data_IF_110096659097
#
_entry.id   IF_110096659097
#
_cell.length_a   1.000
_cell.length_b   1.000
_cell.length_c   1.000
_cell.angle_alpha   90.00
_cell.angle_beta   90.00
_cell.angle_gamma   90.00
#
_symmetry.space_group_name_H-M   'P 1'
#
loop_
_entity.id
_entity.type
_entity.pdbx_description
1 polymer ?
2 non-polymer ?
3 non-polymer ?
4 water ?
#
# COMPACT_ATOMS: atom_id res chain seq x y z
N UNK A 2 12.68 -1.74 -8.88
CA UNK A 2 12.00 -1.00 -7.78
C UNK A 2 11.38 -2.03 -6.84
N UNK A 3 11.30 -1.70 -5.55
CA UNK A 3 10.77 -2.67 -4.55
C UNK A 3 9.40 -2.19 -4.07
N UNK A 4 8.43 -3.09 -4.01
CA UNK A 4 7.07 -2.73 -3.55
C UNK A 4 6.73 -3.52 -2.29
N UNK A 5 6.30 -2.81 -1.25
CA UNK A 5 5.84 -3.48 -0.01
C UNK A 5 4.32 -3.58 -0.12
N UNK A 6 3.79 -4.80 -0.09
CA UNK A 6 2.34 -5.05 -0.20
C UNK A 6 1.80 -5.39 1.18
N UNK A 7 0.91 -4.56 1.70
CA UNK A 7 0.33 -4.77 3.06
C UNK A 7 -1.13 -5.16 2.94
N UNK A 8 -1.43 -6.42 3.25
CA UNK A 8 -2.82 -6.91 3.24
C UNK A 8 -2.88 -8.18 4.10
N UNK A 9 -3.88 -8.25 4.98
CA UNK A 9 -4.03 -9.40 5.89
C UNK A 9 -4.65 -10.58 5.14
N UNK A 10 -5.28 -10.33 4.00
CA UNK A 10 -5.88 -11.45 3.24
C UNK A 10 -4.87 -12.01 2.23
N UNK A 11 -4.40 -13.22 2.48
CA UNK A 11 -3.37 -13.86 1.63
C UNK A 11 -3.80 -13.97 0.16
N UNK A 12 -5.04 -14.38 -0.17
CA UNK A 12 -5.45 -14.46 -1.57
C UNK A 12 -5.29 -13.12 -2.31
N UNK A 13 -5.63 -12.02 -1.64
CA UNK A 13 -5.51 -10.65 -2.24
C UNK A 13 -4.02 -10.31 -2.37
N UNK A 14 -3.27 -10.48 -1.30
CA UNK A 14 -1.81 -10.23 -1.33
C UNK A 14 -1.18 -10.99 -2.50
N UNK A 15 -1.56 -12.25 -2.66
CA UNK A 15 -1.01 -13.12 -3.73
C UNK A 15 -1.32 -12.53 -5.11
N UNK A 16 -2.54 -12.05 -5.30
CA UNK A 16 -2.92 -11.49 -6.62
C UNK A 16 -2.09 -10.24 -6.89
N UNK A 17 -1.93 -9.37 -5.90
CA UNK A 17 -1.15 -8.13 -6.12
C UNK A 17 0.31 -8.48 -6.36
N UNK A 18 0.84 -9.39 -5.55
CA UNK A 18 2.25 -9.83 -5.69
C UNK A 18 2.49 -10.35 -7.11
N UNK A 19 1.60 -11.21 -7.59
CA UNK A 19 1.71 -11.80 -8.95
C UNK A 19 1.81 -10.67 -9.98
N UNK A 20 0.88 -9.71 -9.89
CA UNK A 20 0.82 -8.57 -10.83
C UNK A 20 2.04 -7.66 -10.72
N UNK A 21 2.59 -7.46 -9.52
CA UNK A 21 3.78 -6.59 -9.40
C UNK A 21 5.00 -7.35 -9.89
N UNK A 22 5.03 -8.66 -9.65
CA UNK A 22 6.17 -9.50 -10.11
C UNK A 22 6.21 -9.44 -11.64
N UNK A 23 5.05 -9.46 -12.28
CA UNK A 23 4.92 -9.41 -13.77
C UNK A 23 5.49 -8.09 -14.30
N UNK A 24 5.45 -7.03 -13.50
CA UNK A 24 5.98 -5.72 -13.92
C UNK A 24 7.50 -5.66 -13.69
N UNK A 25 8.10 -6.69 -13.11
CA UNK A 25 9.54 -6.70 -12.85
C UNK A 25 9.91 -6.07 -11.51
N UNK A 26 8.92 -5.84 -10.65
CA UNK A 26 9.25 -5.24 -9.33
C UNK A 26 9.65 -6.34 -8.33
N UNK A 27 10.47 -5.97 -7.36
CA UNK A 27 10.80 -6.90 -6.26
C UNK A 27 9.66 -6.72 -5.25
N UNK A 28 9.10 -7.81 -4.75
CA UNK A 28 7.93 -7.69 -3.84
C UNK A 28 8.28 -8.18 -2.43
N UNK A 29 7.85 -7.42 -1.44
CA UNK A 29 7.95 -7.81 0.00
C UNK A 29 6.52 -7.71 0.53
N UNK A 30 6.11 -8.64 1.39
CA UNK A 30 4.73 -8.61 1.90
C UNK A 30 4.68 -8.49 3.42
N UNK A 31 3.58 -7.93 3.93
CA UNK A 31 3.29 -7.80 5.37
C UNK A 31 1.81 -8.14 5.55
N UNK A 32 1.46 -8.88 6.61
CA UNK A 32 0.05 -9.32 6.76
C UNK A 32 -0.68 -8.61 7.91
N UNK A 33 -0.04 -7.64 8.53
CA UNK A 33 -0.68 -6.82 9.58
C UNK A 33 0.09 -5.49 9.71
N UNK A 34 -0.46 -4.52 10.44
CA UNK A 34 0.17 -3.20 10.57
C UNK A 34 1.52 -3.24 11.25
N UNK A 35 1.69 -4.17 12.18
CA UNK A 35 3.00 -4.27 12.89
C UNK A 35 4.04 -4.76 11.89
N UNK A 36 3.72 -5.83 11.17
CA UNK A 36 4.60 -6.35 10.11
C UNK A 36 4.86 -5.27 9.06
N UNK A 37 3.86 -4.45 8.75
CA UNK A 37 4.04 -3.38 7.74
C UNK A 37 5.16 -2.43 8.18
N UNK A 38 5.11 -1.96 9.42
CA UNK A 38 6.15 -1.02 9.89
C UNK A 38 7.50 -1.71 9.96
N UNK A 39 7.53 -2.98 10.34
CA UNK A 39 8.82 -3.69 10.44
C UNK A 39 9.44 -3.87 9.04
N UNK A 40 8.61 -4.25 8.07
CA UNK A 40 9.12 -4.46 6.68
C UNK A 40 9.55 -3.11 6.10
N UNK A 41 8.76 -2.07 6.36
CA UNK A 41 9.11 -0.72 5.86
C UNK A 41 10.51 -0.35 6.36
N UNK A 42 10.78 -0.58 7.64
CA UNK A 42 12.10 -0.17 8.20
C UNK A 42 13.23 -1.06 7.69
N UNK A 43 12.99 -2.36 7.57
CA UNK A 43 14.07 -3.28 7.15
C UNK A 43 14.31 -3.24 5.64
N UNK A 44 13.25 -3.05 4.86
CA UNK A 44 13.33 -3.15 3.39
C UNK A 44 13.46 -1.80 2.67
N UNK A 45 13.00 -0.71 3.26
CA UNK A 45 13.07 0.63 2.61
C UNK A 45 12.48 0.51 1.19
N UNK A 46 11.20 0.12 1.07
CA UNK A 46 10.59 -0.05 -0.24
C UNK A 46 10.45 1.30 -0.97
N UNK A 47 10.33 1.24 -2.29
CA UNK A 47 10.17 2.44 -3.13
C UNK A 47 8.71 2.88 -3.14
N UNK A 48 7.81 1.95 -2.82
CA UNK A 48 6.36 2.28 -2.80
C UNK A 48 5.65 1.26 -1.91
N UNK A 49 4.60 1.71 -1.24
CA UNK A 49 3.82 0.80 -0.35
C UNK A 49 2.37 0.75 -0.83
N UNK A 50 1.87 -0.45 -1.04
CA UNK A 50 0.43 -0.65 -1.36
C UNK A 50 -0.17 -1.03 -0.02
N UNK A 51 -1.13 -0.25 0.47
CA UNK A 51 -1.53 -0.40 1.88
C UNK A 51 -3.02 -0.63 2.09
N UNK A 52 -3.35 -1.82 2.59
CA UNK A 52 -4.72 -2.16 3.04
C UNK A 52 -5.00 -1.40 4.34
N UNK A 53 -6.27 -1.24 4.72
CA UNK A 53 -6.60 -0.43 5.92
C UNK A 53 -7.11 -1.31 7.07
N UNK A 54 -8.04 -2.20 6.79
CA UNK A 54 -8.53 -3.12 7.84
C UNK A 54 -7.46 -4.21 8.01
N UNK A 55 -6.61 -4.01 9.01
CA UNK A 55 -5.47 -4.91 9.32
C UNK A 55 -5.46 -5.23 10.82
N UNK A 56 -4.99 -6.42 11.23
CA UNK A 56 -4.81 -6.73 12.65
C UNK A 56 -3.65 -5.91 13.22
N UNK A 57 -3.59 -5.81 14.55
CA UNK A 57 -2.53 -5.14 15.35
C UNK A 57 -2.55 -3.62 15.19
N UNK A 58 -2.23 -3.12 13.99
CA UNK A 58 -2.22 -1.66 13.74
C UNK A 58 -2.96 -1.43 12.42
N UNK A 59 -3.95 -0.54 12.40
CA UNK A 59 -4.72 -0.33 11.16
C UNK A 59 -3.90 0.48 10.15
N UNK A 60 -4.30 0.40 8.88
CA UNK A 60 -3.57 1.06 7.80
C UNK A 60 -3.47 2.56 7.97
N UNK A 61 -4.51 3.20 8.51
CA UNK A 61 -4.43 4.67 8.68
C UNK A 61 -3.31 4.98 9.67
N UNK A 62 -3.22 4.21 10.75
CA UNK A 62 -2.14 4.41 11.74
C UNK A 62 -0.79 4.11 11.09
N UNK A 63 -0.71 3.06 10.28
CA UNK A 63 0.58 2.74 9.62
C UNK A 63 1.02 3.94 8.79
N UNK A 64 0.12 4.47 7.98
CA UNK A 64 0.46 5.61 7.11
C UNK A 64 0.90 6.81 7.95
N UNK A 65 0.14 7.14 8.99
CA UNK A 65 0.50 8.30 9.85
C UNK A 65 1.90 8.09 10.43
N UNK A 66 2.16 6.89 10.95
CA UNK A 66 3.48 6.59 11.55
C UNK A 66 4.59 6.72 10.51
N UNK A 67 4.39 6.13 9.33
CA UNK A 67 5.45 6.19 8.28
C UNK A 67 5.74 7.64 7.91
N UNK A 68 4.70 8.46 7.83
CA UNK A 68 4.80 9.88 7.40
C UNK A 68 5.61 10.71 8.40
N UNK A 69 5.70 10.23 9.65
CA UNK A 69 6.51 10.94 10.67
C UNK A 69 7.97 10.96 10.22
N UNK A 70 8.41 9.97 9.45
CA UNK A 70 9.83 9.93 9.06
C UNK A 70 10.06 9.76 7.56
N UNK A 71 9.05 9.45 6.76
CA UNK A 71 9.37 9.20 5.33
C UNK A 71 8.32 9.75 4.37
N UNK A 72 8.76 10.12 3.17
CA UNK A 72 7.88 10.63 2.09
C UNK A 72 7.68 9.51 1.07
N UNK A 73 7.97 8.26 1.45
CA UNK A 73 7.80 7.11 0.53
C UNK A 73 6.37 7.13 -0.03
N UNK A 74 6.15 6.96 -1.34
CA UNK A 74 4.80 6.94 -1.89
C UNK A 74 3.96 5.82 -1.27
N UNK A 75 2.73 6.17 -0.95
CA UNK A 75 1.77 5.21 -0.36
C UNK A 75 0.51 5.19 -1.21
N UNK A 76 0.11 4.01 -1.62
CA UNK A 76 -1.14 3.85 -2.38
C UNK A 76 -2.07 2.99 -1.53
N UNK A 77 -3.11 3.60 -0.98
CA UNK A 77 -4.03 2.80 -0.16
C UNK A 77 -4.94 1.99 -1.07
N UNK A 78 -5.17 0.73 -0.70
CA UNK A 78 -6.01 -0.21 -1.47
C UNK A 78 -6.95 -0.86 -0.46
N UNK A 79 -8.22 -0.46 -0.45
CA UNK A 79 -9.13 -0.96 0.60
C UNK A 79 -10.57 -1.10 0.09
N UNK A 80 -11.34 -1.93 0.80
CA UNK A 80 -12.77 -2.05 0.51
C UNK A 80 -13.46 -0.80 1.08
N UNK A 81 -12.83 -0.12 2.02
CA UNK A 81 -13.39 1.12 2.58
C UNK A 81 -13.42 2.13 1.42
N UNK A 82 -14.61 2.49 0.94
CA UNK A 82 -14.72 3.33 -0.27
C UNK A 82 -15.56 4.60 -0.07
N UNK A 83 -15.79 5.00 1.18
CA UNK A 83 -16.61 6.21 1.44
C UNK A 83 -15.81 7.50 1.18
N UNK A 84 -16.52 8.61 1.06
CA UNK A 84 -15.87 9.91 0.86
C UNK A 84 -14.97 10.17 2.07
N UNK A 85 -15.48 9.90 3.28
CA UNK A 85 -14.67 10.14 4.49
C UNK A 85 -13.40 9.29 4.43
N UNK A 86 -13.54 8.03 4.02
CA UNK A 86 -12.39 7.09 4.01
C UNK A 86 -11.30 7.63 3.09
N UNK A 87 -11.67 7.96 1.86
CA UNK A 87 -10.67 8.45 0.87
C UNK A 87 -10.05 9.76 1.35
N UNK A 88 -10.89 10.69 1.81
CA UNK A 88 -10.36 12.00 2.26
C UNK A 88 -9.40 11.81 3.43
N UNK A 89 -9.79 11.03 4.44
CA UNK A 89 -8.90 10.87 5.61
C UNK A 89 -7.59 10.17 5.19
N UNK A 90 -7.66 9.14 4.34
CA UNK A 90 -6.44 8.48 3.90
C UNK A 90 -5.50 9.46 3.23
N UNK A 91 -6.03 10.25 2.31
CA UNK A 91 -5.20 11.25 1.57
C UNK A 91 -4.70 12.32 2.55
N UNK A 92 -5.56 12.81 3.42
CA UNK A 92 -5.14 13.87 4.38
C UNK A 92 -4.03 13.34 5.30
N UNK A 93 -4.03 12.06 5.63
CA UNK A 93 -3.00 11.50 6.53
C UNK A 93 -1.68 11.26 5.79
N UNK A 94 -1.66 11.37 4.46
CA UNK A 94 -0.38 11.21 3.76
C UNK A 94 -0.39 10.27 2.57
N UNK A 95 -1.49 9.59 2.31
CA UNK A 95 -1.56 8.68 1.15
C UNK A 95 -1.44 9.52 -0.13
N UNK A 96 -0.77 8.98 -1.14
CA UNK A 96 -0.60 9.69 -2.44
C UNK A 96 -1.73 9.28 -3.38
N UNK A 97 -2.30 8.11 -3.14
CA UNK A 97 -3.44 7.63 -3.95
C UNK A 97 -4.27 6.68 -3.09
N UNK A 98 -5.49 6.43 -3.55
CA UNK A 98 -6.43 5.57 -2.81
C UNK A 98 -7.29 4.87 -3.84
N UNK A 99 -7.14 3.55 -3.90
CA UNK A 99 -7.87 2.70 -4.87
C UNK A 99 -8.78 1.77 -4.06
N UNK A 100 -10.00 1.56 -4.53
CA UNK A 100 -10.98 0.75 -3.77
C UNK A 100 -11.02 -0.70 -4.29
N UNK A 101 -11.40 -1.62 -3.40
CA UNK A 101 -11.56 -3.05 -3.72
C UNK A 101 -13.04 -3.27 -4.09
N UNK A 102 -13.42 -4.11 -5.07
CA UNK A 102 -12.49 -4.81 -5.96
C UNK A 102 -11.83 -3.84 -6.94
N UNK A 103 -10.64 -4.21 -7.40
CA UNK A 103 -9.83 -3.31 -8.25
C UNK A 103 -9.39 -4.02 -9.53
N UNK A 104 -9.01 -3.21 -10.50
CA UNK A 104 -8.45 -3.69 -11.78
C UNK A 104 -6.93 -3.85 -11.62
N UNK A 105 -6.42 -5.02 -11.95
CA UNK A 105 -4.96 -5.28 -11.86
C UNK A 105 -4.23 -4.30 -12.78
N UNK A 106 -4.79 -4.05 -13.95
CA UNK A 106 -4.12 -3.14 -14.90
C UNK A 106 -4.11 -1.70 -14.35
N UNK A 107 -5.21 -1.26 -13.76
CA UNK A 107 -5.24 0.11 -13.24
C UNK A 107 -4.25 0.21 -12.07
N UNK A 108 -4.19 -0.81 -11.23
CA UNK A 108 -3.24 -0.82 -10.09
C UNK A 108 -1.82 -0.60 -10.65
N UNK A 109 -1.43 -1.42 -11.63
CA UNK A 109 -0.10 -1.31 -12.26
C UNK A 109 0.13 0.11 -12.78
N UNK A 110 -0.86 0.69 -13.44
CA UNK A 110 -0.72 2.04 -14.01
C UNK A 110 -0.55 3.09 -12.89
N UNK A 111 -1.29 2.92 -11.79
CA UNK A 111 -1.19 3.88 -10.67
C UNK A 111 0.16 3.74 -9.96
N UNK A 112 0.65 2.52 -9.84
CA UNK A 112 1.99 2.34 -9.22
C UNK A 112 3.00 3.02 -10.13
N UNK A 113 2.88 2.82 -11.43
CA UNK A 113 3.81 3.47 -12.38
C UNK A 113 3.70 4.98 -12.21
N UNK A 114 2.47 5.51 -12.19
CA UNK A 114 2.28 6.97 -12.10
C UNK A 114 2.92 7.51 -10.82
N UNK A 115 2.78 6.79 -9.71
CA UNK A 115 3.32 7.24 -8.41
C UNK A 115 4.85 7.23 -8.45
N UNK A 116 5.43 6.19 -9.03
CA UNK A 116 6.91 6.08 -9.11
C UNK A 116 7.42 7.20 -10.03
N UNK A 117 6.61 7.58 -11.00
CA UNK A 117 6.97 8.61 -12.00
C UNK A 117 7.17 9.96 -11.33
N UNK A 118 6.28 10.33 -10.40
CA UNK A 118 6.32 11.67 -9.78
C UNK A 118 6.87 11.64 -8.36
N UNK A 119 7.65 10.62 -8.01
CA UNK A 119 8.20 10.49 -6.64
C UNK A 119 9.73 10.50 -6.67
#
# INVERSE_FOLDING_TARGET
>A
MKKILIVDDEKPISDIIKFNMTKEGYEVVTAFNGREALEQFEAEQPDIIILDLMLPEIDGLEVAKTIRKTSSVPILMLSAKDSEFDKVIGLELGADDYVTKPFSNRELQARVKALLRRSQ
#
